data_IF_071889411354
#
_entry.id   IF_071889411354
#
_cell.length_a   1.000
_cell.length_b   1.000
_cell.length_c   1.000
_cell.angle_alpha   90.00
_cell.angle_beta   90.00
_cell.angle_gamma   90.00
#
_symmetry.space_group_name_H-M   'P 1'
#
loop_
_entity.id
_entity.type
_entity.pdbx_description
1 polymer ?
#
# COMPACT_ATOMS: atom_id res chain seq x y z
N UNK A 1 17.91 26.73 -8.77
CA UNK A 1 17.14 25.72 -8.23
C UNK A 1 17.67 25.19 -7.08
N UNK A 2 16.81 25.51 -5.68
CA UNK A 2 17.56 25.26 -4.34
C UNK A 2 16.62 23.85 -4.50
N UNK A 3 17.39 22.91 -3.94
CA UNK A 3 17.17 21.83 -3.24
C UNK A 3 16.53 22.36 -1.82
N UNK A 4 15.10 21.98 -1.77
CA UNK A 4 14.87 22.35 -0.34
C UNK A 4 14.89 21.05 -0.04
N UNK A 5 15.05 21.71 1.42
CA UNK A 5 15.77 20.73 2.20
C UNK A 5 14.87 20.18 3.05
N UNK A 6 14.81 18.87 2.97
CA UNK A 6 14.06 17.45 3.83
C UNK A 6 12.49 18.46 4.74
N UNK A 7 13.31 18.93 5.80
CA UNK A 7 12.29 19.64 6.56
C UNK A 7 11.60 20.86 6.05
N UNK A 8 11.98 21.54 5.46
CA UNK A 8 11.04 22.22 4.85
C UNK A 8 10.01 22.16 3.86
N UNK A 9 9.73 20.63 3.43
CA UNK A 9 8.70 19.90 2.53
C UNK A 9 8.10 19.40 3.60
N UNK A 10 8.64 18.82 4.56
CA UNK A 10 7.84 18.27 5.79
C UNK A 10 7.23 19.13 6.33
N UNK A 11 7.79 20.18 6.52
CA UNK A 11 7.12 21.07 7.53
C UNK A 11 5.79 21.73 6.44
N UNK A 12 5.99 22.49 4.73
CA UNK A 12 5.23 22.49 4.41
C UNK A 12 3.71 21.32 4.22
N UNK A 13 4.29 20.15 4.90
CA UNK A 13 3.25 19.11 4.23
C UNK A 13 2.63 19.01 5.23
N UNK A 14 3.10 19.02 6.44
CA UNK A 14 2.98 18.11 7.66
C UNK A 14 2.34 19.41 8.80
N UNK A 15 3.36 20.58 9.16
CA UNK A 15 3.21 21.46 9.59
C UNK A 15 4.89 21.67 10.45
N UNK A 16 4.69 22.80 11.08
CA UNK A 16 6.33 23.34 11.78
C UNK A 16 6.04 22.03 13.12
N UNK A 17 5.04 21.86 13.05
CA UNK A 17 5.10 21.10 14.92
C UNK A 17 3.77 20.04 14.72
N UNK A 18 4.00 18.44 15.57
CA UNK A 18 2.84 17.88 15.10
C UNK A 18 3.21 17.31 17.02
N UNK A 19 1.48 16.66 16.94
CA UNK A 19 1.02 16.39 17.92
C UNK A 19 1.93 14.69 18.75
N UNK A 20 2.34 14.28 19.61
CA UNK A 20 3.15 13.18 20.34
C UNK A 20 1.91 12.71 21.71
N UNK A 21 0.99 12.11 21.52
CA UNK A 21 0.42 11.93 23.18
C UNK A 21 -0.70 13.35 23.15
N UNK A 22 -0.46 13.91 24.33
CA UNK A 22 -0.45 15.32 24.75
C UNK A 22 0.24 16.13 24.88
N UNK A 23 1.25 15.85 23.89
CA UNK A 23 2.65 17.08 24.13
C UNK A 23 2.89 17.17 22.25
N UNK A 24 2.82 18.76 22.47
CA UNK A 24 3.23 19.16 21.10
C UNK A 24 4.66 18.95 20.64
N UNK A 25 5.33 18.50 19.78
CA UNK A 25 6.30 18.64 19.23
C UNK A 25 7.03 19.25 18.15
N UNK A 26 8.16 19.79 18.13
CA UNK A 26 8.58 20.50 17.03
C UNK A 26 9.30 20.17 16.22
N UNK A 27 8.96 19.68 14.89
CA UNK A 27 9.56 19.33 13.67
C UNK A 27 10.80 19.70 13.15
N UNK A 28 12.30 18.78 13.40
CA UNK A 28 13.37 19.26 12.95
C UNK A 28 14.44 18.17 12.39
N UNK A 29 15.57 18.55 12.17
CA UNK A 29 16.06 17.84 10.73
C UNK A 29 16.23 15.88 11.38
N UNK A 30 16.17 15.68 12.76
CA UNK A 30 16.51 14.70 13.35
C UNK A 30 14.73 14.07 13.89
N UNK A 31 13.63 14.24 13.41
CA UNK A 31 12.39 14.22 14.29
C UNK A 31 12.61 12.63 13.45
N UNK A 32 12.67 12.38 12.54
CA UNK A 32 12.76 11.02 11.83
C UNK A 32 13.51 10.21 11.55
N UNK A 33 15.11 10.86 11.66
CA UNK A 33 16.09 9.92 11.34
C UNK A 33 16.00 9.34 9.79
N UNK A 34 15.75 9.49 8.95
CA UNK A 34 15.82 8.56 8.01
C UNK A 34 14.33 7.34 8.13
N UNK A 35 13.55 7.03 9.47
CA UNK A 35 12.75 6.13 9.41
C UNK A 35 11.53 6.38 8.10
N UNK A 36 11.00 5.29 7.81
CA UNK A 36 10.20 5.46 6.95
C UNK A 36 8.98 6.17 7.14
N UNK A 37 8.10 6.66 7.09
CA UNK A 37 7.04 7.23 7.13
C UNK A 37 5.85 6.88 6.71
N UNK A 38 4.67 6.17 7.59
CA UNK A 38 3.82 5.86 7.71
C UNK A 38 2.12 7.24 7.91
N UNK A 39 1.67 7.28 6.62
CA UNK A 39 0.56 8.34 7.18
C UNK A 39 -0.61 7.19 7.38
N UNK A 40 -1.03 7.46 8.04
CA UNK A 40 -2.28 7.00 9.12
C UNK A 40 -3.54 7.81 9.58
N UNK A 41 -4.68 7.59 8.14
CA UNK A 41 -5.53 8.35 7.67
C UNK A 41 -6.86 7.81 8.64
N UNK A 42 -7.22 8.39 9.51
CA UNK A 42 -8.02 7.85 10.19
C UNK A 42 -9.57 8.87 10.16
N UNK A 43 -10.81 8.59 10.00
CA UNK A 43 -12.03 9.08 10.43
C UNK A 43 -12.09 9.88 11.33
N UNK A 44 -12.90 10.76 11.89
CA UNK A 44 -13.44 11.23 12.90
C UNK A 44 -15.19 11.04 12.72
N UNK A 45 -16.16 11.11 13.78
CA UNK A 45 -16.99 10.75 14.31
C UNK A 45 -17.50 9.28 14.95
N UNK A 46 -19.12 9.02 14.58
CA UNK A 46 -19.55 7.66 14.81
C UNK A 46 -18.54 6.38 14.83
N UNK A 47 -17.52 6.37 13.83
CA UNK A 47 -16.83 5.32 13.36
C UNK A 47 -16.04 4.86 14.31
N UNK A 48 -15.73 5.80 15.20
CA UNK A 48 -14.32 6.17 16.28
C UNK A 48 -14.47 5.03 17.36
N UNK A 49 -15.99 4.03 17.51
CA UNK A 49 -15.84 3.13 18.30
C UNK A 49 -15.72 2.01 17.83
N UNK A 50 -15.28 1.91 16.85
CA UNK A 50 -14.90 0.81 16.21
C UNK A 50 -13.18 0.55 15.66
N UNK A 51 -12.45 1.44 15.84
CA UNK A 51 -11.14 1.36 15.21
C UNK A 51 -9.97 0.77 16.45
N UNK A 52 -10.14 -0.46 16.36
CA UNK A 52 -9.18 -1.71 16.51
C UNK A 52 -7.44 -1.51 16.04
N UNK A 53 -6.69 -0.22 16.06
CA UNK A 53 -5.64 -0.33 16.44
C UNK A 53 -4.18 -1.21 16.83
N UNK A 54 -4.91 -2.21 17.41
CA UNK A 54 -3.79 -3.46 18.26
C UNK A 54 -3.29 -3.57 17.38
N UNK A 55 -3.02 -4.68 16.29
CA UNK A 55 -1.83 -5.12 15.40
C UNK A 55 -1.21 -3.83 14.45
N UNK A 56 -1.62 -2.32 14.46
CA UNK A 56 -0.67 -1.93 14.01
C UNK A 56 0.30 -1.38 15.30
N UNK A 57 -0.29 -0.69 16.64
CA UNK A 57 0.45 -0.98 18.12
C UNK A 57 1.81 -1.84 17.68
N UNK A 58 1.29 -3.40 17.36
CA UNK A 58 2.07 -4.17 17.43
C UNK A 58 2.99 -3.96 16.50
N UNK A 59 2.92 -4.22 15.32
CA UNK A 59 3.35 -3.67 14.36
C UNK A 59 4.63 -2.22 14.58
N UNK A 60 4.33 -1.28 15.12
CA UNK A 60 4.80 0.04 15.84
C UNK A 60 6.08 -0.35 16.47
N UNK A 61 5.65 -0.86 17.46
CA UNK A 61 6.76 -1.68 18.67
C UNK A 61 8.03 -2.60 18.06
N UNK A 62 7.22 -4.11 17.54
CA UNK A 62 8.10 -4.77 16.89
C UNK A 62 8.91 -4.30 15.81
N UNK A 63 8.71 -3.27 14.85
CA UNK A 63 9.73 -2.28 13.81
C UNK A 63 10.81 -1.34 13.97
N UNK A 64 10.00 -0.98 15.54
CA UNK A 64 11.04 -0.05 16.19
C UNK A 64 12.02 -0.75 17.75
N UNK A 65 11.83 -2.05 17.87
CA UNK A 65 12.35 -2.46 18.78
C UNK A 65 13.93 -2.07 19.39
N UNK A 66 14.87 -2.33 18.41
CA UNK A 66 15.78 -2.20 18.40
C UNK A 66 16.46 -1.17 17.71
N UNK A 67 15.99 -0.54 16.73
CA UNK A 67 16.07 0.68 15.92
C UNK A 67 14.78 1.57 15.51
N UNK A 68 14.86 2.55 15.47
CA UNK A 68 13.96 3.67 14.92
C UNK A 68 13.30 3.10 13.30
N UNK A 69 12.62 2.60 12.87
CA UNK A 69 12.95 2.34 11.38
C UNK A 69 11.53 2.62 11.13
N UNK A 70 10.46 3.29 11.83
CA UNK A 70 9.17 3.42 11.71
C UNK A 70 8.62 4.80 12.12
N UNK A 71 7.99 5.86 11.39
CA UNK A 71 7.34 6.92 12.01
C UNK A 71 5.73 6.57 11.45
N UNK A 72 4.93 6.57 12.37
CA UNK A 72 3.58 6.62 11.91
C UNK A 72 3.13 8.25 12.08
N UNK A 73 2.62 8.66 11.01
CA UNK A 73 1.98 10.25 11.38
C UNK A 73 -0.11 9.87 11.26
N UNK A 74 -0.37 9.99 11.59
CA UNK A 74 -1.94 10.10 12.16
C UNK A 74 -2.45 11.28 12.07
N UNK A 75 -3.45 11.18 10.89
CA UNK A 75 -4.13 12.53 10.06
C UNK A 75 -5.48 12.35 10.71
N UNK A 76 -6.32 12.90 11.08
CA UNK A 76 -7.78 13.22 11.64
C UNK A 76 -8.60 13.60 10.38
N UNK A 77 -9.53 13.33 10.11
CA UNK A 77 -10.26 13.85 9.35
C UNK A 77 -12.17 13.33 9.42
N UNK A 78 -13.30 14.28 9.14
CA UNK A 78 -13.59 15.41 9.00
C UNK A 78 -13.12 16.44 10.26
N UNK A 79 -13.15 17.82 10.22
CA UNK A 79 -13.02 18.79 10.87
C UNK A 79 -14.24 19.42 11.00
N UNK A 80 -15.65 18.61 11.21
CA UNK A 80 -16.84 19.47 11.85
C UNK A 80 -16.81 19.96 13.25
N UNK A 81 -17.53 20.72 13.75
CA UNK A 81 -17.40 21.61 15.03
C UNK A 81 -17.50 20.63 16.01
N UNK A 82 -18.00 19.68 16.18
CA UNK A 82 -18.37 18.46 17.32
C UNK A 82 -16.79 17.59 17.07
N UNK A 83 -16.18 17.24 16.47
CA UNK A 83 -14.91 16.18 16.11
C UNK A 83 -13.76 16.51 17.02
N UNK A 84 -14.27 17.95 17.43
CA UNK A 84 -12.36 18.12 18.42
C UNK A 84 -12.59 17.02 19.94
N UNK A 85 -13.53 17.07 20.28
CA UNK A 85 -13.63 15.94 21.57
C UNK A 85 -13.29 14.67 21.17
N UNK A 86 -13.48 14.28 20.42
CA UNK A 86 -13.24 12.96 19.41
C UNK A 86 -11.78 12.86 19.44
N UNK A 87 -11.15 13.74 18.18
CA UNK A 87 -9.74 13.87 18.40
C UNK A 87 -9.12 13.93 19.83
N UNK A 88 -9.23 14.99 20.67
CA UNK A 88 -8.24 14.48 21.55
C UNK A 88 -8.49 13.45 22.53
N UNK A 89 -9.23 12.96 22.28
CA UNK A 89 -9.30 11.40 23.11
C UNK A 89 -8.41 9.88 22.44
N UNK A 90 -8.73 10.65 21.02
CA UNK A 90 -8.08 9.18 20.11
C UNK A 90 -6.27 9.80 20.31
N UNK A 91 -6.30 10.77 20.18
CA UNK A 91 -4.63 11.60 19.98
C UNK A 91 -4.00 10.90 21.17
N UNK A 92 -4.73 10.87 22.38
CA UNK A 92 -3.99 10.43 23.83
C UNK A 92 -3.45 9.62 24.28
N UNK A 93 -3.67 8.85 23.39
CA UNK A 93 -3.22 6.78 23.61
C UNK A 93 -2.21 6.43 22.76
N UNK A 94 -1.98 7.20 21.65
CA UNK A 94 -1.47 6.68 20.74
C UNK A 94 0.20 6.87 20.82
N UNK A 95 1.05 5.85 20.16
CA UNK A 95 2.25 6.03 20.71
C UNK A 95 3.18 6.63 19.90
N UNK A 96 2.70 7.20 18.51
CA UNK A 96 2.89 7.91 17.87
C UNK A 96 2.57 9.37 17.15
N UNK A 97 2.99 10.28 16.21
CA UNK A 97 2.64 11.42 16.10
C UNK A 97 1.25 11.80 15.08
N UNK A 98 0.94 13.16 15.37
CA UNK A 98 -0.31 12.87 14.74
C UNK A 98 -0.30 14.92 14.21
N UNK A 99 -0.96 14.93 13.12
CA UNK A 99 -0.77 16.65 13.19
C UNK A 99 -1.75 17.39 13.41
N UNK A 100 -1.69 18.43 14.37
CA UNK A 100 -2.37 18.88 14.78
C UNK A 100 -3.74 19.18 14.09
N UNK A 101 -4.91 19.57 15.38
CA UNK A 101 -6.01 19.67 14.71
C UNK A 101 -6.54 21.51 14.25
N UNK A 102 -5.50 21.40 14.77
CA UNK A 102 -5.76 23.23 13.81
C UNK A 102 -4.75 23.36 12.62
N UNK A 103 -4.12 22.45 11.90
CA UNK A 103 -3.68 22.30 10.59
C UNK A 103 -4.98 21.64 9.71
N UNK A 104 -5.64 22.54 9.73
CA UNK A 104 -7.04 21.83 8.99
C UNK A 104 -6.57 22.06 7.57
N UNK A 105 -6.19 23.14 7.28
CA UNK A 105 -5.77 23.21 5.64
C UNK A 105 -4.64 22.17 5.10
N UNK A 106 -3.85 21.75 6.07
CA UNK A 106 -2.92 20.35 5.77
C UNK A 106 -3.24 19.13 5.67
N UNK A 107 -4.21 18.93 6.68
CA UNK A 107 -5.30 17.47 6.65
C UNK A 107 -5.98 17.55 5.72
N UNK A 108 -6.38 18.29 5.29
CA UNK A 108 -7.02 18.55 3.53
C UNK A 108 -6.13 18.40 2.48
N UNK A 109 -5.52 19.26 2.64
CA UNK A 109 -4.08 18.98 1.43
C UNK A 109 -3.65 17.39 1.45
N UNK A 110 -3.32 17.17 2.66
CA UNK A 110 -3.03 15.48 2.43
C UNK A 110 -3.58 14.70 2.19
N UNK A 111 -5.31 14.78 2.73
CA UNK A 111 -5.98 13.64 2.16
C UNK A 111 -6.01 13.80 0.57
N UNK A 112 -6.36 14.92 -0.04
CA UNK A 112 -6.08 15.04 -1.50
C UNK A 112 -5.18 14.81 -2.05
N UNK A 113 -4.36 14.99 -1.69
CA UNK A 113 -2.62 14.77 -2.25
C UNK A 113 -2.59 12.85 -2.76
N UNK A 114 -3.12 12.22 -1.49
CA UNK A 114 -3.06 10.96 -1.38
C UNK A 114 -3.89 9.98 -1.44
N UNK A 115 -5.52 10.94 -2.39
CA UNK A 115 -6.63 10.69 -2.95
C UNK A 115 -7.46 9.36 -1.92
N UNK A 116 -7.10 10.06 -0.74
CA UNK A 116 -8.37 9.27 0.45
C UNK A 116 -9.95 9.27 0.28
N UNK A 117 -10.22 8.73 0.38
CA UNK A 117 -12.11 9.04 -0.11
C UNK A 117 -12.40 8.85 1.72
N UNK A 118 -14.36 9.51 1.26
CA UNK A 118 -14.30 9.64 2.54
C UNK A 118 -14.52 8.73 3.51
N UNK A 119 -14.37 8.18 4.90
CA UNK A 119 -14.87 7.01 5.69
C UNK A 119 -13.26 5.90 5.49
N UNK A 120 -12.29 6.52 4.77
CA UNK A 120 -11.40 5.34 4.84
C UNK A 120 -9.89 5.45 5.66
N UNK A 121 -10.19 4.07 6.68
CA UNK A 121 -8.98 4.07 7.20
C UNK A 121 -7.92 3.49 6.50
N UNK A 122 -6.77 3.85 6.05
CA UNK A 122 -5.34 3.47 5.37
C UNK A 122 -4.39 4.12 6.01
N UNK A 123 -3.67 3.23 5.88
CA UNK A 123 -2.20 2.85 6.27
C UNK A 123 -1.53 3.00 4.26
N UNK A 124 -0.48 4.43 4.76
CA UNK A 124 0.35 4.56 3.21
C UNK A 124 1.68 4.88 4.00
N UNK A 125 2.33 3.66 3.63
CA UNK A 125 3.85 3.53 4.07
C UNK A 125 4.32 4.95 3.14
N UNK A 126 5.47 5.36 3.33
CA UNK A 126 5.80 6.37 2.07
C UNK A 126 7.64 5.93 2.89
N UNK A 127 8.64 6.77 1.58
CA UNK A 127 10.08 6.98 2.14
C UNK A 127 9.62 7.82 3.07
N UNK A 128 11.15 8.36 4.23
CA UNK A 128 11.55 8.95 4.88
C UNK A 128 10.92 10.73 4.28
N UNK A 129 10.48 10.61 3.12
CA UNK A 129 10.33 12.07 2.20
C UNK A 129 9.25 12.81 2.17
N UNK A 130 8.57 11.42 2.48
CA UNK A 130 6.54 11.46 1.23
C UNK A 130 6.82 12.32 0.05
N UNK A 131 8.10 11.30 -0.88
CA UNK A 131 7.83 11.45 -2.29
C UNK A 131 7.79 10.49 -2.87
N UNK A 132 8.07 8.88 -2.31
CA UNK A 132 7.46 7.65 -3.04
C UNK A 132 6.92 7.18 -2.43
N UNK A 133 5.35 6.97 -1.78
CA UNK A 133 4.41 5.65 -1.45
C UNK A 133 5.30 4.07 -1.93
N UNK A 134 5.60 3.47 -1.21
CA UNK A 134 5.58 2.17 -0.97
C UNK A 134 4.41 1.33 -1.17
N UNK A 135 3.39 1.45 -0.24
CA UNK A 135 1.99 1.07 -0.05
C UNK A 135 1.06 1.67 0.20
N UNK A 136 0.07 1.40 -0.44
CA UNK A 136 -1.56 2.69 -0.06
C UNK A 136 -2.30 1.95 0.98
N UNK A 137 -2.18 0.22 1.54
CA UNK A 137 -2.98 -0.33 1.78
C UNK A 137 -2.48 -1.39 3.15
N UNK A 138 -1.75 -0.29 3.57
CA UNK A 138 -0.38 -1.06 5.18
C UNK A 138 -1.63 -1.90 6.22
N UNK A 139 -2.54 -1.70 6.11
CA UNK A 139 -4.11 -2.03 6.82
C UNK A 139 -4.54 -3.56 6.76
N UNK A 140 -4.59 -3.59 5.80
CA UNK A 140 -4.57 -4.84 4.96
C UNK A 140 -3.69 -5.82 5.03
N UNK A 141 -2.64 -5.09 5.04
CA UNK A 141 -1.29 -5.82 5.20
C UNK A 141 -0.52 -6.29 6.36
N UNK A 142 -1.14 -5.97 7.88
CA UNK A 142 -1.22 -6.30 9.17
C UNK A 142 -1.49 -7.87 8.96
N UNK A 143 -2.30 -7.93 8.39
CA UNK A 143 -3.64 -9.36 8.03
C UNK A 143 -2.81 -10.46 7.40
N UNK A 144 -1.60 -9.82 6.58
CA UNK A 144 -0.93 -10.80 5.77
C UNK A 144 0.44 -11.55 5.81
N UNK A 145 0.47 -12.80 5.85
CA UNK A 145 1.89 -12.76 6.28
C UNK A 145 2.88 -12.63 5.74
N UNK A 146 2.93 -11.03 5.15
CA UNK A 146 4.37 -10.61 4.43
C UNK A 146 4.67 -9.62 5.19
N UNK A 147 6.25 -9.79 5.68
CA UNK A 147 7.09 -9.33 6.37
C UNK A 147 6.84 -7.69 6.01
N UNK A 148 6.83 -6.52 7.05
CA UNK A 148 7.58 -5.10 6.65
C UNK A 148 8.79 -5.28 6.36
N UNK A 149 9.08 -4.17 5.20
CA UNK A 149 8.39 -2.88 5.04
C UNK A 149 7.63 -2.79 4.34
N UNK A 150 7.20 -4.24 3.23
CA UNK A 150 6.46 -4.01 2.03
C UNK A 150 6.98 -3.16 0.81
N UNK A 151 8.17 -2.76 1.17
CA UNK A 151 9.33 -2.11 -0.19
C UNK A 151 8.62 -2.97 -1.13
N UNK A 152 8.64 -3.55 -1.36
CA UNK A 152 8.70 -5.10 -2.41
C UNK A 152 7.41 -5.66 -3.27
N UNK A 153 6.94 -4.45 -2.78
CA UNK A 153 5.30 -4.82 -3.47
C UNK A 153 4.71 -5.15 -4.78
N UNK A 154 4.99 -6.08 -4.98
CA UNK A 154 4.09 -6.93 -6.38
C UNK A 154 4.33 -5.61 -7.76
N UNK A 155 4.33 -4.65 -7.89
CA UNK A 155 4.42 -3.73 -8.96
C UNK A 155 6.05 -3.66 -9.46
N UNK A 156 6.41 -3.99 -9.29
CA UNK A 156 8.00 -3.48 -9.66
C UNK A 156 9.13 -5.06 -9.97
N UNK A 157 8.63 -6.01 -8.85
CA UNK A 157 9.46 -7.24 -9.22
C UNK A 157 8.45 -8.35 -10.65
N UNK A 158 7.15 -7.42 -10.73
CA UNK A 158 6.56 -8.39 -11.64
C UNK A 158 6.44 -7.67 -13.02
N UNK A 159 6.87 -6.05 -13.26
CA UNK A 159 6.85 -5.21 -13.95
C UNK A 159 8.55 -6.20 -14.42
N UNK A 160 9.57 -6.04 -13.29
CA UNK A 160 11.06 -6.89 -13.80
C UNK A 160 10.52 -8.01 -14.43
N UNK A 161 9.96 -8.63 -13.96
CA UNK A 161 9.88 -10.12 -14.36
C UNK A 161 9.37 -10.36 -15.84
N UNK A 162 8.30 -9.50 -15.81
CA UNK A 162 7.31 -8.71 -17.30
C UNK A 162 8.34 -8.96 -18.19
N UNK A 163 9.40 -7.68 -17.96
CA UNK A 163 9.95 -7.50 -18.48
C UNK A 163 11.68 -8.33 -19.09
N UNK A 164 11.83 -9.58 -18.46
CA UNK A 164 12.24 -10.59 -18.49
C UNK A 164 12.16 -11.17 -19.90
N UNK A 165 10.74 -11.47 -19.90
CA UNK A 165 10.14 -12.30 -20.58
C UNK A 165 10.05 -12.37 -21.82
N UNK A 166 9.85 -10.99 -21.83
CA UNK A 166 9.74 -9.98 -23.17
C UNK A 166 11.07 -9.66 -24.08
N UNK A 167 12.16 -9.47 -23.55
CA UNK A 167 13.51 -9.08 -24.03
C UNK A 167 13.69 -10.37 -24.96
N UNK A 168 13.50 -11.62 -25.06
CA UNK A 168 13.97 -12.13 -26.00
C UNK A 168 13.09 -11.87 -27.26
N UNK A 169 11.98 -11.45 -27.14
CA UNK A 169 11.03 -10.74 -28.50
C UNK A 169 11.46 -9.64 -29.37
N UNK A 170 11.41 -9.40 -30.50
CA UNK A 170 12.14 -8.41 -30.98
C UNK A 170 11.52 -6.53 -30.35
N UNK A 171 12.97 -5.85 -30.70
CA UNK A 171 13.42 -4.89 -30.24
C UNK A 171 12.08 -3.41 -30.16
N UNK A 172 10.70 -3.91 -30.97
CA UNK A 172 9.71 -2.54 -31.22
C UNK A 172 8.44 -3.18 -30.86
N UNK A 173 8.29 -4.46 -29.80
CA UNK A 173 7.07 -4.48 -29.11
C UNK A 173 6.66 -3.94 -28.36
N UNK A 174 5.48 -3.21 -27.78
CA UNK A 174 5.15 -2.06 -26.85
C UNK A 174 4.19 -3.07 -26.07
N UNK A 175 5.15 -3.14 -24.97
CA UNK A 175 3.95 -4.23 -23.81
C UNK A 175 2.90 -3.42 -22.96
N UNK A 176 1.71 -3.36 -22.57
CA UNK A 176 0.80 -3.16 -21.87
C UNK A 176 0.69 -4.17 -20.71
N UNK A 177 0.42 -3.72 -19.49
CA UNK A 177 0.41 -4.42 -18.09
C UNK A 177 -0.99 -4.29 -18.13
N UNK A 178 -1.78 -5.88 -18.00
CA UNK A 178 -3.26 -5.66 -17.07
C UNK A 178 -3.36 -6.15 -15.86
N UNK A 179 -3.28 -5.38 -14.61
CA UNK A 179 -3.95 -5.84 -13.42
C UNK A 179 -5.10 -6.60 -13.09
N UNK A 180 -5.87 -7.87 -12.82
CA UNK A 180 -6.93 -7.50 -12.95
C UNK A 180 -7.35 -9.31 -11.98
N UNK A 181 -8.55 -8.99 -11.33
CA UNK A 181 -8.94 -10.26 -10.79
C UNK A 181 -10.12 -11.13 -11.34
N UNK A 182 -10.45 -12.17 -11.11
CA UNK A 182 -11.38 -13.03 -11.32
C UNK A 182 -13.04 -12.40 -10.80
N UNK A 183 -12.50 -12.83 -9.32
CA UNK A 183 -13.53 -12.59 -8.16
C UNK A 183 -13.56 -10.34 -8.32
N UNK A 184 -13.07 -9.57 -9.01
CA UNK A 184 -13.39 -8.88 -9.26
C UNK A 184 -14.49 -8.05 -10.25
N UNK A 185 -15.64 -7.72 -9.49
CA UNK A 185 -16.97 -7.04 -10.34
C UNK A 185 -16.25 -6.00 -11.76
N UNK A 186 -15.67 -5.05 -11.23
CA UNK A 186 -15.66 -4.08 -12.20
C UNK A 186 -14.80 -4.49 -13.14
N UNK A 187 -13.23 -5.15 -12.82
CA UNK A 187 -12.19 -5.71 -13.72
C UNK A 187 -13.32 -6.34 -14.91
N UNK A 188 -13.97 -7.45 -14.52
CA UNK A 188 -14.56 -8.01 -15.35
C UNK A 188 -15.75 -7.14 -16.36
N UNK A 189 -16.42 -6.36 -15.95
CA UNK A 189 -17.02 -5.21 -16.98
C UNK A 189 -15.77 -4.40 -17.87
N UNK A 190 -15.15 -4.50 -17.58
CA UNK A 190 -14.11 -3.43 -18.43
C UNK A 190 -13.36 -4.67 -19.22
N UNK A 191 -13.61 -6.11 -19.38
CA UNK A 191 -12.70 -7.20 -20.13
C UNK A 191 -13.00 -6.61 -21.57
N UNK A 192 -14.81 -6.58 -21.82
CA UNK A 192 -15.23 -6.23 -23.07
C UNK A 192 -14.03 -4.83 -23.90
N UNK A 193 -14.56 -3.63 -22.86
CA UNK A 193 -13.51 -2.87 -23.39
C UNK A 193 -12.33 -3.14 -24.00
N UNK A 194 -11.59 -4.00 -23.23
CA UNK A 194 -9.78 -4.04 -23.02
C UNK A 194 -9.83 -4.92 -24.55
N UNK A 195 -10.49 -5.72 -24.71
CA UNK A 195 -10.71 -6.48 -25.96
C UNK A 195 -10.71 -5.72 -26.83
N UNK A 196 -11.72 -4.93 -27.28
CA UNK A 196 -11.63 -3.95 -28.73
C UNK A 196 -11.08 -3.25 -28.69
N UNK A 197 -10.35 -2.84 -27.52
CA UNK A 197 -8.82 -1.28 -27.61
C UNK A 197 -8.19 -1.95 -28.31
N UNK A 198 -7.64 -3.49 -27.68
CA UNK A 198 -6.28 -4.43 -27.73
C UNK A 198 -6.54 -4.35 -29.70
N UNK A 199 -7.58 -4.54 -29.79
CA UNK A 199 -7.56 -5.26 -31.25
C UNK A 199 -7.40 -4.44 -32.35
N UNK A 200 -7.91 -2.85 -31.58
CA UNK A 200 -7.90 -1.66 -32.66
C UNK A 200 -6.54 -1.09 -32.58
N UNK A 201 -6.08 -1.27 -31.33
CA UNK A 201 -3.99 -1.20 -31.35
C UNK A 201 -3.50 -2.18 -32.13
N UNK A 202 -3.51 -3.20 -32.19
CA UNK A 202 -2.32 -4.00 -33.11
C UNK A 202 -2.79 -4.25 -34.02
N UNK A 203 -3.83 -3.64 -34.71
CA UNK A 203 -3.81 -3.29 -36.21
C UNK A 203 -2.94 -1.90 -36.33
N UNK A 204 -2.41 -1.34 -35.63
CA UNK A 204 -1.48 -0.25 -36.20
C UNK A 204 0.26 -0.08 -35.92
N UNK A 205 0.71 -0.82 -34.57
CA UNK A 205 1.33 -0.97 -33.90
C UNK A 205 1.37 -2.06 -33.11
N UNK A 206 2.69 -2.84 -32.97
CA UNK A 206 3.40 -4.17 -32.08
C UNK A 206 2.98 -3.98 -31.18
N UNK A 207 1.92 -4.39 -30.63
CA UNK A 207 1.74 -4.52 -29.31
C UNK A 207 0.66 -5.64 -28.36
N UNK A 208 0.86 -5.82 -27.56
CA UNK A 208 0.80 -7.16 -26.45
C UNK A 208 0.42 -6.47 -25.16
N UNK A 209 -0.34 -7.45 -24.80
CA UNK A 209 -1.10 -7.46 -23.50
C UNK A 209 0.02 -8.58 -22.43
N UNK A 210 0.20 -7.96 -21.52
CA UNK A 210 0.64 -9.10 -20.29
C UNK A 210 -0.61 -8.67 -18.92
N UNK A 211 -0.76 -10.06 -18.73
CA UNK A 211 -2.05 -10.36 -17.78
C UNK A 211 -1.57 -10.73 -16.67
N UNK A 212 -1.49 -9.87 -15.49
CA UNK A 212 -1.21 -9.98 -14.16
C UNK A 212 -2.87 -10.63 -13.39
N UNK A 213 -2.74 -11.49 -13.23
CA UNK A 213 -3.99 -12.14 -12.30
C UNK A 213 -3.87 -11.42 -10.96
N UNK A 214 -4.36 -10.87 -10.20
CA UNK A 214 -4.63 -10.81 -8.76
C UNK A 214 -5.67 -12.07 -7.88
N UNK A 215 -5.81 -12.95 -9.07
CA UNK A 215 -6.36 -14.25 -7.92
C UNK A 215 -5.70 -15.47 -7.05
N UNK A 216 -6.25 -15.68 -5.65
CA UNK A 216 -5.67 -15.79 -4.36
C UNK A 216 -5.27 -17.79 -5.13
N UNK A 217 -6.17 -17.81 -6.43
CA UNK A 217 -6.47 -19.37 -6.98
C UNK A 217 -6.10 -19.76 -8.34
N UNK A 218 -5.17 -20.61 -8.87
CA UNK A 218 -5.08 -21.13 -10.60
C UNK A 218 -6.40 -21.29 -11.32
N UNK A 219 -6.41 -20.28 -12.14
CA UNK A 219 -7.46 -20.52 -13.00
C UNK A 219 -7.07 -21.30 -14.23
N UNK A 220 -7.38 -22.47 -14.56
CA UNK A 220 -6.94 -22.82 -16.14
C UNK A 220 -7.70 -21.73 -16.92
N UNK A 221 -8.51 -21.05 -17.27
CA UNK A 221 -9.61 -21.10 -18.30
C UNK A 221 -9.28 -19.61 -18.20
N UNK A 222 -8.40 -19.41 -19.37
CA UNK A 222 -8.20 -17.96 -19.86
C UNK A 222 -7.54 -18.82 -21.84
N UNK A 223 -8.47 -19.50 -22.26
CA UNK A 223 -8.64 -20.04 -23.53
C UNK A 223 -8.99 -19.27 -24.59
N UNK A 224 -8.21 -18.49 -25.25
CA UNK A 224 -8.50 -17.15 -26.38
C UNK A 224 -7.50 -16.52 -25.78
N UNK A 225 -6.41 -15.90 -25.71
CA UNK A 225 -5.34 -14.75 -26.28
C UNK A 225 -4.40 -15.19 -26.45
N UNK A 226 -3.16 -15.15 -27.03
CA UNK A 226 -1.84 -15.49 -26.79
C UNK A 226 -1.07 -15.05 -25.96
N UNK A 227 -1.36 -15.03 -24.70
CA UNK A 227 -1.45 -15.21 -23.89
C UNK A 227 0.14 -15.93 -23.67
N UNK A 228 1.87 -15.14 -23.56
CA UNK A 228 2.59 -15.72 -23.42
C UNK A 228 2.53 -16.33 -21.60
N UNK A 229 2.39 -17.08 -21.55
CA UNK A 229 2.52 -17.94 -20.36
C UNK A 229 3.73 -17.77 -19.57
N UNK A 230 3.40 -17.33 -18.69
CA UNK A 230 4.73 -17.04 -17.91
C UNK A 230 4.57 -18.50 -16.61
N UNK A 231 4.80 -19.45 -17.51
CA UNK A 231 4.83 -20.76 -17.03
C UNK A 231 6.16 -21.87 -16.92
N UNK A 232 7.65 -21.14 -17.26
CA UNK A 232 8.68 -21.72 -16.83
C UNK A 232 9.50 -21.64 -15.67
N UNK A 233 9.09 -20.50 -15.08
CA UNK A 233 9.73 -20.19 -13.85
C UNK A 233 8.57 -20.69 -12.58
N UNK A 234 7.44 -21.53 -12.51
CA UNK A 234 6.47 -21.71 -11.58
C UNK A 234 7.04 -23.45 -11.03
N UNK A 235 8.00 -23.73 -11.77
CA UNK A 235 8.60 -25.02 -11.02
C UNK A 235 9.84 -25.05 -9.60
N UNK A 236 10.12 -23.74 -9.86
CA UNK A 236 11.19 -23.79 -8.42
C UNK A 236 10.08 -23.39 -7.25
N UNK A 237 8.64 -22.92 -7.45
CA UNK A 237 8.19 -22.68 -6.58
C UNK A 237 6.99 -23.87 -5.68
N UNK A 238 6.88 -24.32 -6.73
CA UNK A 238 5.84 -25.73 -6.33
C UNK A 238 7.12 -26.83 -5.43
N UNK A 239 8.17 -26.95 -5.12
CA UNK A 239 9.12 -27.17 -4.30
C UNK A 239 8.93 -26.68 -3.35
N UNK A 240 8.84 -25.19 -2.99
CA UNK A 240 8.97 -24.45 -1.62
C UNK A 240 6.92 -24.50 -0.76
N UNK A 241 6.81 -25.00 -2.12
CA UNK A 241 4.99 -24.36 -1.54
C UNK A 241 4.63 -26.18 -1.07
N UNK A 242 5.28 -27.04 -1.36
CA UNK A 242 4.97 -28.91 -0.83
C UNK A 242 5.62 -28.84 0.36
N UNK A 243 6.95 -28.23 0.87
CA UNK A 243 7.31 -28.22 2.23
C UNK A 243 6.27 -27.38 3.34
N UNK A 244 5.21 -26.24 2.76
CA UNK A 244 4.36 -25.80 3.77
C UNK A 244 3.10 -27.36 4.09
N UNK A 245 2.82 -28.09 2.77
CA UNK A 245 1.82 -28.27 2.67
C UNK A 245 1.72 -29.89 3.70
N UNK A 246 3.35 -30.73 4.08
CA UNK A 246 3.61 -31.75 4.58
C UNK A 246 3.31 -31.11 6.09
N UNK A 247 3.43 -29.78 6.42
CA UNK A 247 3.36 -29.78 7.77
C UNK A 247 2.59 -29.48 8.34
N UNK A 248 1.27 -28.61 7.69
CA UNK A 248 -0.25 -28.76 7.84
C UNK A 248 -1.37 -30.16 7.77
N UNK A 249 -0.82 -30.70 7.15
CA UNK A 249 -1.60 -32.54 7.15
C UNK A 249 -0.82 -33.12 8.38
N UNK A 250 -0.20 -32.99 8.90
CA UNK A 250 0.07 -33.85 10.18
C UNK A 250 -0.42 -32.94 11.87
N UNK A 251 -1.42 -31.82 11.50
CA UNK A 251 -1.60 -30.92 12.68
C UNK A 251 -3.09 -31.53 12.18
N UNK A 252 -3.76 -31.61 11.48
CA UNK A 252 -4.70 -31.30 11.61
C UNK A 252 -5.63 -32.81 11.82
N UNK A 253 -4.76 -33.82 12.08
CA UNK A 253 -5.29 -35.32 12.49
C UNK A 253 -5.10 -35.26 13.92
N UNK A 254 -4.51 -34.98 14.36
CA UNK A 254 -4.38 -34.93 16.25
C UNK A 254 -5.19 -34.52 16.76
N UNK A 255 -6.20 -33.34 16.41
CA UNK A 255 -7.63 -32.87 17.26
C UNK A 255 -9.02 -33.02 16.71
N UNK A 256 -9.15 -34.03 16.40
CA UNK A 256 -10.51 -34.89 16.51
C UNK A 256 -10.24 -35.27 17.91
#
# INVERSE_FOLDING_TARGET
MAVESCLSRLTELLGDRLLFGSTTVQLNESTFNGSLIALYFVPLGDEIASIDDQALRDLYKTVNENEKKLDIIQICYPDTIDDRKCFDELTKSVPWHTVLYEYVEKRIRLRHKYRVENAEHLLILNDNHLEKVHTRNGLKLLSCEKSFPWTDLWNEKICREALKLTSNEANDTIYGLYFSAHWCPPCKAFIPQLIHAYDKIRKRINFEIIFVSSDRYYIKTINYYKIINVLYHMLIIINILLNVYMINIHIRNRRM
#
